data_IF_496437121350
#
_entry.id   IF_496437121350
#
_cell.length_a   1.000
_cell.length_b   1.000
_cell.length_c   1.000
_cell.angle_alpha   90.00
_cell.angle_beta   90.00
_cell.angle_gamma   90.00
#
_symmetry.space_group_name_H-M   'P 1'
#
loop_
_entity.id
_entity.type
_entity.pdbx_description
1 polymer ?
#
# COMPACT_ATOMS: atom_id res chain seq x y z
N UNK A 1 0.77 -19.01 28.69
CA UNK A 1 0.70 -19.68 29.73
C UNK A 1 -0.69 -20.06 30.15
N UNK A 2 -1.50 -19.14 29.46
CA UNK A 2 -2.93 -19.79 29.29
C UNK A 2 -3.44 -20.95 28.54
N UNK A 3 -2.74 -21.22 27.68
CA UNK A 3 -2.61 -22.39 26.34
C UNK A 3 -1.86 -23.71 27.59
N UNK A 4 -1.06 -23.69 28.29
CA UNK A 4 -0.67 -24.38 29.42
C UNK A 4 -1.55 -24.93 30.43
N UNK A 5 -2.51 -24.13 30.62
CA UNK A 5 -3.54 -24.18 31.87
C UNK A 5 -4.73 -25.17 31.24
N UNK A 6 -4.86 -24.79 30.07
CA UNK A 6 -6.20 -25.58 29.07
C UNK A 6 -5.75 -26.77 28.63
N UNK A 7 -4.42 -26.70 28.13
CA UNK A 7 -4.18 -27.91 28.08
C UNK A 7 -4.59 -29.63 28.63
N UNK A 8 -5.10 -30.70 28.50
CA UNK A 8 -5.04 -31.82 28.92
C UNK A 8 -4.77 -32.64 28.54
N UNK A 9 -4.68 -33.83 28.70
CA UNK A 9 -4.25 -35.03 27.57
C UNK A 9 -5.25 -36.05 27.73
N UNK A 10 -6.16 -36.09 28.19
CA UNK A 10 -7.03 -36.54 28.42
C UNK A 10 -8.51 -35.74 27.67
N UNK A 11 -8.31 -35.17 27.02
CA UNK A 11 -9.04 -34.13 25.86
C UNK A 11 -8.51 -34.44 24.48
N UNK A 12 -7.66 -35.08 24.10
CA UNK A 12 -6.52 -35.07 23.00
C UNK A 12 -7.44 -36.59 22.76
N UNK A 13 -8.71 -36.07 21.01
CA UNK A 13 -9.14 -36.97 20.83
C UNK A 13 -8.48 -38.11 19.97
N UNK A 14 -8.72 -39.63 19.70
CA UNK A 14 -8.23 -40.42 19.00
C UNK A 14 -7.96 -40.47 17.67
N UNK A 15 -8.83 -39.85 17.09
CA UNK A 15 -9.10 -39.67 15.64
C UNK A 15 -7.40 -38.75 15.04
N UNK A 16 -7.34 -38.89 13.62
CA UNK A 16 -6.10 -38.12 13.28
C UNK A 16 -6.31 -36.83 13.07
N UNK A 17 -6.01 -36.07 13.73
CA UNK A 17 -6.43 -34.39 13.71
C UNK A 17 -6.02 -33.37 12.28
N UNK A 18 -6.72 -33.05 11.34
CA UNK A 18 -6.67 -32.63 9.77
C UNK A 18 -6.30 -31.08 10.22
N UNK A 19 -5.11 -30.42 10.11
CA UNK A 19 -4.62 -28.81 10.46
C UNK A 19 -5.48 -28.20 9.51
N UNK A 20 -6.24 -26.84 9.79
CA UNK A 20 -6.96 -26.65 9.42
C UNK A 20 -6.05 -25.12 8.71
N UNK A 21 -5.64 -24.89 7.50
CA UNK A 21 -5.08 -23.59 7.17
C UNK A 21 -6.17 -22.36 6.96
N UNK A 22 -7.56 -22.84 6.75
CA UNK A 22 -8.07 -21.67 6.61
C UNK A 22 -8.41 -21.17 8.00
N UNK A 23 -8.85 -21.57 9.05
CA UNK A 23 -8.65 -21.45 10.15
C UNK A 23 -7.49 -20.57 10.81
N UNK A 24 -6.30 -21.18 10.73
CA UNK A 24 -5.46 -20.45 10.84
C UNK A 24 -5.28 -18.90 10.07
N UNK A 25 -5.91 -19.06 9.06
CA UNK A 25 -5.46 -17.58 8.02
C UNK A 25 -6.62 -16.94 9.17
N UNK A 26 -7.67 -17.40 9.39
CA UNK A 26 -8.84 -16.56 9.43
C UNK A 26 -8.11 -16.03 11.72
N UNK A 27 -7.58 -16.84 12.17
CA UNK A 27 -7.13 -15.99 13.30
C UNK A 27 -6.15 -15.07 13.20
N UNK A 28 -5.11 -15.33 12.39
CA UNK A 28 -4.21 -14.19 12.05
C UNK A 28 -4.54 -12.66 11.14
N UNK A 29 -5.36 -13.71 10.54
CA UNK A 29 -6.17 -12.06 9.80
C UNK A 29 -6.39 -10.99 11.42
N UNK A 30 -7.56 -11.78 12.56
CA UNK A 30 -7.93 -11.01 13.07
C UNK A 30 -6.90 -10.94 14.44
N UNK A 31 -5.98 -11.40 14.43
CA UNK A 31 -5.14 -11.34 15.13
C UNK A 31 -3.79 -9.53 14.42
N UNK A 32 -3.53 -9.93 13.60
CA UNK A 32 -3.36 -8.26 12.87
C UNK A 32 -4.20 -7.28 13.07
N UNK A 33 -5.77 -7.61 12.48
CA UNK A 33 -6.36 -6.26 12.09
C UNK A 33 -6.30 -5.74 13.71
N UNK A 34 -6.58 -6.64 14.90
CA UNK A 34 -6.68 -6.37 16.49
C UNK A 34 -5.16 -6.05 17.24
N UNK A 35 -4.39 -5.85 16.43
CA UNK A 35 -2.86 -5.79 17.22
C UNK A 35 -2.75 -4.13 17.12
N UNK A 36 -2.64 -3.32 18.18
CA UNK A 36 -1.89 -2.02 18.05
C UNK A 36 -0.90 -2.06 16.77
N UNK A 37 -0.97 -0.73 16.49
CA UNK A 37 0.01 -0.46 15.17
C UNK A 37 1.41 -0.45 15.55
N UNK A 38 2.30 0.35 16.97
CA UNK A 38 3.30 0.41 16.92
C UNK A 38 3.46 -1.48 17.25
N UNK A 39 3.00 -2.13 18.26
CA UNK A 39 3.29 -3.38 18.29
C UNK A 39 3.36 -4.43 17.07
N UNK A 40 2.16 -4.13 16.07
CA UNK A 40 2.14 -4.87 15.16
C UNK A 40 3.55 -4.19 14.26
N UNK A 41 4.13 -3.07 13.73
CA UNK A 41 5.03 -2.55 13.21
C UNK A 41 6.67 -3.43 13.90
N UNK A 42 6.70 -4.05 14.78
CA UNK A 42 7.87 -4.12 15.45
C UNK A 42 7.78 -5.48 15.19
N UNK A 43 6.61 -6.64 15.85
CA UNK A 43 6.56 -8.12 14.82
C UNK A 43 6.59 -7.86 13.52
N UNK A 44 6.40 -6.86 12.53
CA UNK A 44 6.38 -7.19 11.59
C UNK A 44 7.86 -7.17 10.84
N UNK A 45 8.76 -6.37 11.97
CA UNK A 45 10.70 -6.21 11.70
C UNK A 45 11.43 -7.18 12.20
N UNK A 46 10.71 -7.91 12.95
CA UNK A 46 11.37 -9.00 13.88
C UNK A 46 10.87 -10.22 12.46
N UNK A 47 9.55 -10.00 12.22
CA UNK A 47 9.47 -11.63 10.95
C UNK A 47 10.73 -10.69 9.68
N UNK A 48 10.62 -9.47 9.08
CA UNK A 48 11.70 -9.51 8.32
C UNK A 48 12.95 -9.91 8.35
N UNK A 49 13.77 -9.14 9.69
CA UNK A 49 14.75 -10.13 10.26
C UNK A 49 15.15 -11.33 9.80
N UNK A 50 14.21 -12.40 10.45
CA UNK A 50 14.01 -13.94 10.21
C UNK A 50 13.96 -14.07 8.59
N UNK A 51 13.04 -13.64 7.71
CA UNK A 51 13.39 -13.85 6.51
C UNK A 51 14.57 -13.07 5.66
N UNK A 52 15.40 -12.98 6.35
CA UNK A 52 16.36 -11.92 5.71
C UNK A 52 16.22 -10.85 4.22
N UNK A 53 15.69 -10.29 4.70
CA UNK A 53 15.27 -8.70 4.01
C UNK A 53 16.06 -7.22 4.64
N UNK A 54 16.33 -6.90 3.54
CA UNK A 54 16.87 -5.43 3.78
C UNK A 54 16.38 -4.49 5.37
N UNK A 55 17.43 -4.29 6.15
CA UNK A 55 16.94 -3.03 6.78
C UNK A 55 15.81 -2.27 6.42
N UNK A 56 15.12 -1.94 6.70
CA UNK A 56 14.15 -0.61 6.05
C UNK A 56 15.04 0.75 6.80
N UNK A 57 14.61 1.63 6.21
CA UNK A 57 15.01 3.08 6.82
C UNK A 57 13.72 3.96 7.39
N UNK A 58 14.36 5.00 8.37
CA UNK A 58 13.57 5.17 9.13
C UNK A 58 11.96 5.69 8.37
N UNK A 59 11.90 6.11 7.42
CA UNK A 59 10.93 6.54 6.15
C UNK A 59 10.27 5.84 5.74
N UNK A 60 10.88 4.63 5.75
CA UNK A 60 9.49 3.50 5.43
C UNK A 60 9.19 2.71 6.40
N UNK A 61 9.77 3.15 8.16
CA UNK A 61 8.65 2.55 9.25
C UNK A 61 7.71 3.36 9.90
N UNK A 62 7.91 4.88 9.36
CA UNK A 62 7.37 6.00 9.72
C UNK A 62 6.29 5.84 8.36
N UNK A 63 6.30 5.37 6.89
CA UNK A 63 5.29 5.86 6.59
C UNK A 63 4.50 4.09 6.26
N UNK A 64 5.10 3.02 6.88
CA UNK A 64 4.59 1.47 7.19
C UNK A 64 3.37 2.07 8.24
N UNK A 65 4.16 2.92 9.59
CA UNK A 65 3.37 3.15 11.09
C UNK A 65 1.76 3.55 10.44
N UNK A 66 2.55 4.50 9.91
CA UNK A 66 0.89 5.51 8.98
C UNK A 66 -0.39 4.71 8.15
N UNK A 67 0.26 3.46 7.27
CA UNK A 67 -0.12 2.54 6.19
C UNK A 67 -1.33 1.86 6.88
N UNK A 68 -0.81 1.51 8.28
CA UNK A 68 -1.72 -0.01 9.47
C UNK A 68 -2.87 0.71 9.30
N UNK A 69 -3.57 1.85 9.35
CA UNK A 69 -4.57 1.88 9.90
C UNK A 69 -5.45 1.90 8.95
N UNK A 70 -5.15 1.40 7.62
CA UNK A 70 -6.31 1.28 6.35
C UNK A 70 -5.57 0.04 5.53
N UNK A 71 -4.36 -0.48 6.14
CA UNK A 71 -3.96 -2.14 5.11
C UNK A 71 -4.06 -3.13 6.15
N UNK A 72 -3.47 -2.99 7.54
CA UNK A 72 -4.01 -4.32 8.18
C UNK A 72 -5.10 -5.42 8.76
N UNK A 73 -6.17 -4.46 8.39
CA UNK A 73 -7.77 -5.33 8.30
C UNK A 73 -8.37 -5.95 7.30
N UNK A 74 -7.54 -5.85 6.55
CA UNK A 74 -8.02 -6.75 4.70
C UNK A 74 -6.36 -7.57 4.82
N UNK A 75 -5.55 -7.86 5.46
CA UNK A 75 -4.31 -8.78 5.48
C UNK A 75 -4.98 -10.01 6.03
N UNK A 76 -4.04 -11.42 5.70
CA UNK A 76 -4.13 -12.00 6.78
C UNK A 76 -2.95 -12.57 7.17
N UNK A 77 -1.82 -12.00 6.63
CA UNK A 77 -0.28 -12.38 7.12
C UNK A 77 0.69 -11.39 7.08
N UNK A 78 1.98 -11.42 7.22
CA UNK A 78 3.41 -10.39 6.96
C UNK A 78 3.24 -10.42 5.32
N UNK A 79 3.32 -11.26 5.02
CA UNK A 79 4.06 -11.11 3.25
C UNK A 79 2.78 -10.41 2.63
N UNK A 80 1.40 -10.37 2.65
CA UNK A 80 0.22 -9.77 2.04
C UNK A 80 0.60 -8.33 2.77
N UNK A 81 0.95 -8.35 3.70
CA UNK A 81 0.82 -6.65 4.59
C UNK A 81 1.88 -6.12 3.77
N UNK A 82 2.79 -6.87 3.71
CA UNK A 82 4.31 -6.25 3.13
C UNK A 82 4.59 -6.16 1.35
N UNK A 83 3.51 -7.16 0.77
CA UNK A 83 3.00 -6.56 -0.34
C UNK A 83 1.84 -5.88 -0.83
N UNK A 84 0.73 -5.13 -0.06
CA UNK A 84 0.34 -4.38 0.10
C UNK A 84 0.65 -3.25 0.53
N UNK A 85 1.64 -2.92 1.04
CA UNK A 85 2.31 -1.88 1.27
C UNK A 85 4.01 -1.74 0.92
N UNK A 86 4.42 -1.98 -0.44
CA UNK A 86 5.23 -2.13 -1.43
C UNK A 86 5.24 -0.94 -1.87
N UNK A 87 4.44 -0.03 -2.03
CA UNK A 87 4.62 1.35 -2.37
C UNK A 87 5.56 2.18 -1.77
N UNK A 88 5.21 1.79 -0.12
CA UNK A 88 6.25 2.71 0.69
C UNK A 88 7.78 2.35 0.69
N UNK A 89 8.07 1.11 0.31
CA UNK A 89 9.26 0.04 0.41
C UNK A 89 10.20 0.66 -1.11
N UNK A 90 9.46 0.90 -1.93
CA UNK A 90 9.93 1.54 -3.30
C UNK A 90 11.21 2.83 -3.42
N UNK A 91 11.89 2.57 -3.17
CA UNK A 91 13.03 4.17 -3.95
C UNK A 91 12.74 4.46 -5.13
N UNK A 92 13.01 5.71 -5.43
CA UNK A 92 12.83 6.56 -6.91
C UNK A 92 14.08 5.70 -7.47
N UNK A 93 13.85 5.98 -9.04
CA UNK A 93 12.63 5.73 -9.63
C UNK A 93 11.79 4.41 -8.95
N UNK A 94 10.61 4.61 -9.97
CA UNK A 94 10.05 3.18 -9.65
C UNK A 94 9.96 2.57 -10.80
N UNK A 95 10.47 1.29 -10.18
CA UNK A 95 9.76 0.69 -11.84
C UNK A 95 8.44 0.07 -11.59
N UNK A 96 8.31 0.11 -12.92
CA UNK A 96 6.51 -0.22 -13.22
C UNK A 96 6.59 -1.63 -13.53
N UNK A 97 5.77 -2.55 -13.37
CA UNK A 97 5.53 -4.07 -13.31
C UNK A 97 4.88 -3.61 -15.19
N UNK A 98 4.96 -4.42 -15.81
CA UNK A 98 4.78 -4.91 -17.32
C UNK A 98 3.82 -4.42 -17.64
N UNK A 99 2.87 -5.14 -17.11
CA UNK A 99 1.58 -5.11 -17.27
C UNK A 99 0.70 -3.76 -17.20
N UNK A 100 1.22 -3.12 -16.28
CA UNK A 100 1.09 -2.01 -16.44
C UNK A 100 0.53 -0.71 -16.97
N UNK A 101 2.31 -1.06 -17.75
CA UNK A 101 3.22 -0.18 -18.96
C UNK A 101 2.14 0.12 -20.02
N UNK A 102 1.86 -1.45 -20.50
CA UNK A 102 0.69 -1.71 -21.02
C UNK A 102 -0.37 -0.95 -21.69
N UNK A 103 -0.98 -0.15 -20.39
CA UNK A 103 -2.35 0.13 -20.46
C UNK A 103 -2.00 1.86 -20.31
N UNK A 104 -0.89 2.29 -20.15
CA UNK A 104 -0.44 3.47 -20.25
C UNK A 104 -1.38 4.21 -21.29
N UNK A 105 -2.13 5.25 -21.59
CA UNK A 105 -2.88 6.15 -22.60
C UNK A 105 -1.92 7.34 -22.17
N UNK A 106 -1.79 7.82 -23.39
CA UNK A 106 -1.44 9.34 -23.42
C UNK A 106 -2.54 10.46 -23.19
N UNK A 107 -3.18 10.60 -23.04
CA UNK A 107 -4.60 11.40 -22.81
C UNK A 107 -4.61 11.45 -20.99
N UNK A 108 -4.97 10.11 -20.36
CA UNK A 108 -4.71 10.45 -18.48
C UNK A 108 -3.19 11.19 -18.63
N UNK A 109 -2.12 10.89 -18.91
CA UNK A 109 -0.86 11.63 -18.91
C UNK A 109 -1.27 12.70 -18.66
N UNK A 110 -1.46 13.91 -19.63
CA UNK A 110 -1.78 15.35 -19.70
C UNK A 110 -2.64 15.82 -18.48
N UNK A 111 -3.43 15.08 -17.64
CA UNK A 111 -4.16 14.77 -16.33
C UNK A 111 -2.98 15.26 -15.57
N UNK A 112 -2.04 14.55 -15.54
CA UNK A 112 -0.63 15.02 -14.16
C UNK A 112 -0.05 16.47 -14.27
N UNK A 113 -0.02 16.88 -15.81
CA UNK A 113 0.54 18.04 -16.25
C UNK A 113 -0.25 19.09 -15.04
N UNK A 114 -1.70 18.66 -15.09
CA UNK A 114 -2.41 19.82 -14.37
C UNK A 114 -2.67 19.47 -12.89
N UNK A 115 -2.49 18.26 -12.65
CA UNK A 115 -2.60 17.76 -11.34
C UNK A 115 -1.35 18.52 -10.58
N UNK A 116 -0.38 17.97 -11.04
CA UNK A 116 1.20 17.88 -9.98
C UNK A 116 1.33 19.46 -9.64
N UNK A 117 1.29 20.72 -10.28
CA UNK A 117 1.33 21.78 -9.80
C UNK A 117 0.21 22.37 -8.58
N UNK A 118 -0.72 22.05 -8.60
CA UNK A 118 -2.28 22.10 -7.80
C UNK A 118 -1.82 21.27 -6.39
N UNK A 119 -0.91 20.55 -6.14
CA UNK A 119 -0.37 19.29 -5.21
C UNK A 119 0.18 20.42 -3.93
N UNK A 120 0.83 21.06 -4.96
CA UNK A 120 2.10 22.39 -3.99
C UNK A 120 0.94 22.86 -3.20
N UNK A 121 0.21 22.99 -3.40
CA UNK A 121 -1.07 23.99 -2.54
C UNK A 121 -2.17 23.98 -1.60
N UNK A 122 -2.32 22.50 -1.96
CA UNK A 122 -3.56 21.65 -1.40
C UNK A 122 -3.07 21.29 -0.17
N UNK A 123 -4.50 21.54 0.96
CA UNK A 123 -4.07 21.08 2.21
C UNK A 123 -4.01 19.39 1.92
N UNK A 124 -3.19 18.87 3.07
CA UNK A 124 -2.26 17.47 2.64
C UNK A 124 -3.44 16.14 3.55
N UNK A 125 -4.79 16.22 3.03
CA UNK A 125 -5.42 15.41 3.65
C UNK A 125 -6.68 14.64 2.61
N UNK A 126 -7.01 13.45 3.13
CA UNK A 126 -7.67 12.82 1.60
C UNK A 126 -8.79 13.30 1.66
N UNK A 127 -9.35 14.39 2.47
CA UNK A 127 -10.75 14.62 1.62
C UNK A 127 -10.49 15.63 0.64
N UNK A 128 -9.08 16.58 1.15
CA UNK A 128 -8.93 18.02 -0.02
C UNK A 128 -8.36 16.91 -0.96
N UNK A 129 -7.42 16.14 -1.03
CA UNK A 129 -6.77 15.33 -2.10
C UNK A 129 -8.04 14.49 -3.04
N UNK A 130 -8.88 14.24 -2.90
CA UNK A 130 -9.84 13.70 -3.20
C UNK A 130 -10.84 14.88 -4.17
N UNK A 131 -11.23 15.71 -3.53
CA UNK A 131 -11.70 16.91 -4.13
C UNK A 131 -10.73 17.80 -4.96
N UNK A 132 -9.79 17.70 -4.81
CA UNK A 132 -8.64 18.51 -5.82
C UNK A 132 -8.51 17.05 -6.84
N UNK A 133 -8.73 16.02 -6.72
CA UNK A 133 -8.18 14.98 -8.24
C UNK A 133 -9.67 15.09 -8.87
N UNK A 134 -10.90 15.17 -8.35
CA UNK A 134 -12.65 15.23 -8.70
C UNK A 134 -12.07 16.38 -9.52
N UNK A 135 -12.30 17.53 -8.96
CA UNK A 135 -12.04 19.23 -9.57
C UNK A 135 -11.08 19.09 -11.14
N UNK A 136 -9.62 18.34 -10.84
CA UNK A 136 -8.82 18.57 -11.71
C UNK A 136 -9.09 17.20 -13.08
N UNK A 137 -10.08 15.98 -12.54
CA UNK A 137 -10.60 14.75 -13.66
C UNK A 137 -11.92 16.04 -14.59
N UNK A 138 -12.82 16.52 -13.52
CA UNK A 138 -13.92 17.92 -14.32
C UNK A 138 -13.32 18.14 -15.57
N UNK A 139 -12.29 19.13 -15.05
CA UNK A 139 -11.78 20.09 -16.29
C UNK A 139 -11.01 19.38 -17.30
N UNK A 140 -10.65 18.09 -17.21
CA UNK A 140 -10.61 17.38 -18.28
C UNK A 140 -11.60 16.80 -19.10
N UNK A 141 -12.26 16.61 -17.97
CA UNK A 141 -13.58 15.82 -19.01
C UNK A 141 -13.53 14.14 -18.71
N UNK A 142 -12.77 13.64 -17.75
CA UNK A 142 -12.23 12.26 -17.51
C UNK A 142 -12.79 11.92 -15.97
N UNK A 143 -12.87 10.41 -16.28
CA UNK A 143 -13.41 9.65 -15.09
C UNK A 143 -12.52 9.32 -14.06
N UNK A 144 -12.45 10.00 -12.63
CA UNK A 144 -11.97 9.46 -11.78
C UNK A 144 -11.20 7.84 -12.22
N UNK A 145 -11.75 6.74 -12.26
CA UNK A 145 -11.29 5.51 -13.05
C UNK A 145 -10.60 5.66 -14.41
N UNK A 146 -10.14 6.56 -14.98
CA UNK A 146 -9.51 6.42 -15.99
C UNK A 146 -8.02 6.84 -15.85
N UNK A 147 -7.87 8.11 -14.47
CA UNK A 147 -6.94 8.32 -13.95
C UNK A 147 -6.42 7.71 -13.15
N UNK A 148 -6.97 7.28 -11.84
CA UNK A 148 -6.74 6.24 -11.19
C UNK A 148 -5.23 5.00 -11.79
N UNK A 149 -5.64 4.35 -12.66
CA UNK A 149 -4.54 3.09 -13.05
C UNK A 149 -3.14 4.26 -13.38
N UNK A 150 -3.28 5.51 -13.93
CA UNK A 150 -2.01 6.32 -14.04
C UNK A 150 -1.12 6.15 -12.95
N UNK A 151 -2.05 6.96 -12.08
CA UNK A 151 -1.36 7.63 -10.35
C UNK A 151 -1.38 6.25 -9.49
N UNK A 152 -1.60 5.07 -9.71
CA UNK A 152 -1.44 4.11 -9.47
C UNK A 152 -0.04 3.60 -10.00
N UNK A 153 0.22 3.25 -11.37
CA UNK A 153 1.64 3.42 -11.50
C UNK A 153 2.82 4.47 -11.27
N UNK A 154 2.06 5.58 -11.09
CA UNK A 154 3.56 6.61 -10.74
C UNK A 154 3.77 6.44 -9.23
N UNK A 155 2.83 6.30 -8.67
CA UNK A 155 3.09 6.17 -6.99
C UNK A 155 3.46 4.69 -6.54
N UNK A 156 3.39 3.58 -7.20
CA UNK A 156 3.34 2.33 -6.59
C UNK A 156 4.14 1.54 -7.78
N UNK A 157 4.11 1.90 -9.26
CA UNK A 157 4.65 0.86 -10.38
C UNK A 157 3.47 -0.31 -10.29
N UNK A 158 2.64 -0.76 -9.67
CA UNK A 158 1.52 -1.38 -9.67
C UNK A 158 0.10 -1.36 -9.68
N UNK A 159 -0.55 -2.22 -10.59
CA UNK A 159 -2.66 -2.05 -10.23
C UNK A 159 -2.92 -2.20 -8.80
N UNK A 160 -2.46 -3.39 -8.70
CA UNK A 160 -2.62 -4.14 -7.03
C UNK A 160 -2.07 -2.91 -5.98
N UNK A 161 -2.56 -2.14 -5.25
CA UNK A 161 -2.32 -1.26 -4.30
C UNK A 161 -3.21 -0.43 -3.43
N UNK A 162 -2.79 -0.06 -2.46
CA UNK A 162 -4.36 0.62 -1.87
C UNK A 162 -4.98 1.66 -2.77
N UNK A 163 -5.94 2.28 -2.26
CA UNK A 163 -6.57 3.43 -2.65
C UNK A 163 -5.62 4.61 -2.98
N UNK A 164 -5.37 5.19 -4.04
CA UNK A 164 -4.72 6.29 -4.49
C UNK A 164 -4.37 7.31 -3.41
N UNK A 165 -5.83 7.64 -3.08
CA UNK A 165 -5.37 8.99 -1.70
C UNK A 165 -4.86 8.31 -0.30
N UNK A 166 -4.92 6.80 0.02
CA UNK A 166 -4.34 6.76 0.89
C UNK A 166 -2.69 6.70 0.86
N UNK A 167 -2.30 6.08 -0.56
CA UNK A 167 -1.36 6.05 -0.54
C UNK A 167 -0.27 7.19 -0.69
N UNK A 168 -1.13 8.38 -1.32
CA UNK A 168 -0.50 9.99 -1.62
C UNK A 168 -0.76 10.17 0.22
N UNK A 169 -1.49 10.03 0.87
CA UNK A 169 -1.64 10.53 2.40
C UNK A 169 -0.72 9.75 2.51
N UNK A 170 0.33 8.79 3.04
CA UNK A 170 0.92 7.77 3.55
C UNK A 170 2.51 8.58 2.81
N UNK A 171 2.65 8.69 1.82
CA UNK A 171 3.39 8.86 1.21
C UNK A 171 3.83 10.49 1.13
N UNK A 172 3.12 11.38 1.41
CA UNK A 172 3.09 12.96 1.96
C UNK A 172 3.29 13.78 0.35
N UNK A 173 3.50 15.26 0.92
CA UNK A 173 3.54 15.82 -0.12
C UNK A 173 4.38 15.85 -1.18
N UNK A 174 6.09 15.67 -0.56
CA UNK A 174 6.93 15.42 -1.23
C UNK A 174 7.41 14.22 -2.33
N UNK A 175 7.53 13.34 -1.39
CA UNK A 175 7.62 11.97 -2.17
C UNK A 175 6.15 11.71 -3.40
N UNK A 176 5.20 12.03 -3.13
CA UNK A 176 3.97 12.38 -4.01
C UNK A 176 4.62 12.82 -5.58
N UNK A 177 5.09 13.94 -4.78
CA UNK A 177 5.25 15.03 -6.31
C UNK A 177 6.12 14.63 -6.63
N UNK A 178 7.35 14.47 -6.28
CA UNK A 178 8.45 13.81 -7.27
C UNK A 178 7.85 12.44 -7.91
N UNK A 179 7.51 11.77 -7.31
CA UNK A 179 7.19 10.19 -7.84
C UNK A 179 6.03 10.74 -9.62
N UNK A 180 5.58 11.50 -9.25
CA UNK A 180 4.64 12.24 -10.54
C UNK A 180 5.17 13.12 -11.86
N UNK A 181 6.28 13.57 -10.99
CA UNK A 181 7.31 14.53 -12.02
C UNK A 181 7.86 13.34 -12.94
N UNK A 182 8.85 12.39 -11.91
CA UNK A 182 9.41 11.46 -12.67
C UNK A 182 8.96 10.30 -13.82
N UNK A 183 7.57 10.18 -13.16
CA UNK A 183 6.93 9.49 -13.96
C UNK A 183 6.23 10.19 -15.55
N UNK A 184 6.20 11.36 -15.26
CA UNK A 184 5.64 12.07 -16.42
C UNK A 184 6.92 12.16 -17.11
N UNK A 185 7.74 13.01 -16.52
CA UNK A 185 9.30 12.57 -17.65
C UNK A 185 9.39 11.49 -18.28
N UNK A 186 9.67 10.37 -17.59
CA UNK A 186 9.76 8.82 -18.62
C UNK A 186 8.89 9.03 -19.66
N UNK A 187 7.37 9.07 -19.25
CA UNK A 187 6.48 8.65 -20.52
C UNK A 187 6.35 10.07 -21.38
N UNK A 188 6.55 10.92 -21.50
CA UNK A 188 7.00 11.98 -22.08
C UNK A 188 7.80 11.91 -23.08
N UNK A 189 8.97 11.36 -23.13
CA UNK A 189 10.12 11.12 -23.59
C UNK A 189 9.78 9.74 -24.43
N UNK A 190 8.53 8.73 -24.27
CA UNK A 190 8.65 8.06 -24.95
C UNK A 190 7.42 8.28 -25.99
N UNK A 191 6.68 9.24 -26.00
CA UNK A 191 5.93 9.48 -26.94
C UNK A 191 6.35 10.79 -27.86
#
# INVERSE_FOLDING_TARGET
>A
EQAKNWFNLKHIGKSPSRFDFKKLSNISKLHIANTDNAALLHELIEYLNVVDQPSLSQNHLNGLLRSLDFTKSSVKNFPELIEKNSFILKDRPINIDPDVTEKIEEFPLKTLKILTPQLQNVKWDRSKLEELLNSVCEQVELKFRTVAPILRAALAGSSKTPSVFDMMTVLGREETIERLIEFEVKYNNEI
#
